data_IF_675575113864
#
_entry.id   IF_675575113864
#
_cell.length_a   1.000
_cell.length_b   1.000
_cell.length_c   1.000
_cell.angle_alpha   90.00
_cell.angle_beta   90.00
_cell.angle_gamma   90.00
#
_symmetry.space_group_name_H-M   'P 1'
#
loop_
_entity.id
_entity.type
_entity.pdbx_description
1 polymer ?
#
# COMPACT_ATOMS: atom_id res chain seq x y z
N UNK A 1 8.77 18.35 0.39
CA UNK A 1 8.34 17.32 1.29
C UNK A 1 6.69 16.76 0.23
N UNK A 2 6.48 15.74 0.89
CA UNK A 2 5.51 14.90 0.11
C UNK A 2 4.02 14.95 1.06
N UNK A 3 2.79 15.60 0.48
CA UNK A 3 1.22 15.51 0.95
C UNK A 3 0.58 14.17 0.44
N UNK A 4 -0.53 13.97 1.41
CA UNK A 4 -1.19 13.13 0.97
C UNK A 4 -2.30 13.92 0.81
N UNK A 5 -2.97 13.32 -0.08
CA UNK A 5 -4.85 14.10 -0.36
C UNK A 5 -5.45 12.65 -0.33
N UNK A 6 -6.47 13.06 1.09
CA UNK A 6 -7.30 11.77 1.23
C UNK A 6 -8.95 12.56 1.30
N UNK A 7 -9.78 11.52 0.88
CA UNK A 7 -11.09 12.31 1.03
C UNK A 7 -11.71 11.74 1.66
N UNK A 8 -12.65 12.79 2.55
CA UNK A 8 -13.71 12.11 3.69
C UNK A 8 -15.35 11.99 3.31
N UNK A 9 -15.23 12.91 2.08
CA UNK A 9 -16.65 12.75 1.81
C UNK A 9 -16.93 12.91 0.46
N UNK A 10 -18.07 12.20 -0.71
CA UNK A 10 -17.78 11.93 -2.03
C UNK A 10 -18.71 13.03 -2.69
N UNK A 11 -19.17 13.74 -1.91
CA UNK A 11 -20.40 14.53 -3.14
C UNK A 11 -20.36 15.66 -2.81
N UNK A 12 -19.36 16.44 -2.60
CA UNK A 12 -19.17 18.09 -2.66
C UNK A 12 -17.93 18.16 -3.45
N UNK A 13 -16.78 17.73 -3.68
CA UNK A 13 -15.50 18.36 -3.63
C UNK A 13 -14.43 17.38 -4.64
N UNK A 14 -15.18 17.26 -5.95
CA UNK A 14 -14.53 17.11 -7.33
C UNK A 14 -13.40 18.54 -7.62
N UNK A 15 -13.74 19.20 -7.67
CA UNK A 15 -13.89 20.58 -7.81
C UNK A 15 -12.72 21.21 -7.03
N UNK A 16 -12.74 20.80 -5.65
CA UNK A 16 -11.95 21.43 -4.65
C UNK A 16 -10.46 20.26 -4.74
N UNK A 17 -10.72 19.47 -4.41
CA UNK A 17 -9.30 18.54 -4.36
C UNK A 17 -8.35 18.81 -5.90
N UNK A 18 -8.66 19.24 -6.92
CA UNK A 18 -7.82 19.60 -7.83
C UNK A 18 -7.01 20.93 -7.59
N UNK A 19 -8.22 21.69 -6.89
CA UNK A 19 -7.69 23.29 -6.33
C UNK A 19 -6.60 23.00 -5.31
N UNK A 20 -6.82 21.90 -4.28
CA UNK A 20 -5.86 21.86 -3.53
C UNK A 20 -4.79 20.97 -3.57
N UNK A 21 -4.19 20.44 -4.86
CA UNK A 21 -3.64 19.82 -5.70
C UNK A 21 -2.94 20.82 -6.15
N UNK A 22 -3.26 22.03 -6.74
CA UNK A 22 -2.30 23.15 -7.38
C UNK A 22 -2.10 23.72 -5.96
N UNK A 23 -2.72 24.32 -5.05
CA UNK A 23 -2.26 24.79 -3.78
C UNK A 23 -0.72 23.89 -3.15
N UNK A 24 -1.23 23.07 -3.03
CA UNK A 24 0.10 22.31 -2.30
C UNK A 24 1.30 22.31 -3.96
N UNK A 25 0.98 21.99 -4.72
CA UNK A 25 2.19 22.13 -5.64
C UNK A 25 2.81 23.87 -5.62
N UNK A 26 1.90 24.95 -5.37
CA UNK A 26 2.52 26.35 -5.41
C UNK A 26 3.09 26.31 -3.93
N UNK A 27 2.58 25.38 -3.19
CA UNK A 27 3.38 26.08 -1.72
C UNK A 27 4.65 24.83 -1.30
N UNK A 28 5.40 23.89 -2.61
CA UNK A 28 6.65 23.72 -2.73
C UNK A 28 6.63 22.57 -1.88
N UNK A 29 5.42 21.29 -2.73
CA UNK A 29 5.55 20.22 -2.78
C UNK A 29 6.17 19.89 -3.77
N UNK A 30 6.74 18.41 -3.27
CA UNK A 30 7.43 17.93 -4.68
C UNK A 30 7.09 16.82 -5.50
N UNK A 31 5.84 16.16 -4.60
CA UNK A 31 5.46 14.95 -5.32
C UNK A 31 4.24 15.27 -4.74
N UNK A 32 2.84 14.27 -5.07
CA UNK A 32 1.70 14.09 -3.83
C UNK A 32 1.41 12.59 -4.26
N UNK A 33 1.25 12.55 -3.10
CA UNK A 33 0.34 10.65 -2.96
C UNK A 33 -1.35 10.74 -2.72
N UNK A 34 -1.72 9.99 -3.86
CA UNK A 34 -3.45 10.32 -3.86
C UNK A 34 -3.46 8.96 -3.33
N UNK A 35 -4.21 9.02 -2.48
CA UNK A 35 -4.91 7.67 -1.80
C UNK A 35 -6.38 7.69 -1.31
N UNK A 36 -6.73 6.77 -2.48
CA UNK A 36 -8.68 6.25 -2.22
C UNK A 36 -9.32 7.02 -2.57
N UNK A 37 -8.98 8.03 -3.93
CA UNK A 37 -9.31 8.70 -4.74
C UNK A 37 -10.05 8.30 -5.85
N UNK A 38 -11.22 8.81 -6.83
CA UNK A 38 -11.56 8.36 -8.32
C UNK A 38 -10.78 8.25 -9.01
N UNK A 39 -10.49 6.92 -9.97
CA UNK A 39 -8.80 7.47 -11.19
C UNK A 39 -9.75 8.41 -11.82
N UNK A 40 -10.87 8.81 -12.34
CA UNK A 40 -10.79 9.99 -13.01
C UNK A 40 -10.19 11.32 -12.55
N UNK A 41 -10.81 11.34 -11.40
CA UNK A 41 -9.72 12.49 -10.64
C UNK A 41 -8.69 12.90 -10.58
N UNK A 42 -7.75 11.37 -10.36
CA UNK A 42 -6.78 10.82 -9.64
C UNK A 42 -5.78 11.17 -11.65
N UNK A 43 -6.67 11.03 -12.88
CA UNK A 43 -6.22 11.35 -13.64
C UNK A 43 -6.04 13.18 -14.43
N UNK A 44 -7.27 13.35 -13.84
CA UNK A 44 -7.32 15.09 -14.07
C UNK A 44 -6.49 15.88 -13.22
N UNK A 45 -5.79 15.77 -11.85
CA UNK A 45 -4.86 15.48 -11.10
C UNK A 45 -3.78 15.95 -11.43
N UNK A 46 -3.25 14.44 -11.91
CA UNK A 46 -2.27 14.27 -12.88
C UNK A 46 -1.87 14.94 -13.27
N UNK A 47 -2.92 15.23 -14.86
CA UNK A 47 -2.55 16.04 -15.97
C UNK A 47 -2.47 17.40 -15.71
N UNK A 48 -3.16 17.97 -14.54
CA UNK A 48 -2.89 19.39 -13.97
C UNK A 48 -1.38 19.49 -13.42
N UNK A 49 -0.98 19.27 -12.80
CA UNK A 49 0.55 19.28 -12.05
C UNK A 49 1.81 18.70 -12.98
N UNK A 50 2.37 19.73 -12.87
CA UNK A 50 3.83 19.55 -12.96
C UNK A 50 5.05 18.79 -12.04
N UNK A 51 4.73 18.16 -10.51
CA UNK A 51 5.47 17.17 -9.99
C UNK A 51 4.72 16.19 -9.72
N UNK A 52 5.22 15.05 -9.66
CA UNK A 52 4.88 13.49 -10.05
C UNK A 52 3.89 13.18 -8.78
N UNK A 53 2.49 12.32 -9.44
CA UNK A 53 1.88 11.92 -8.80
C UNK A 53 2.11 10.42 -8.17
N UNK A 54 1.65 10.02 -7.17
CA UNK A 54 1.92 8.25 -6.61
C UNK A 54 0.69 8.03 -6.09
N UNK A 55 -0.08 6.86 -6.58
CA UNK A 55 -1.23 6.32 -6.36
C UNK A 55 -1.29 5.13 -5.73
N UNK A 56 -2.28 5.41 -4.71
CA UNK A 56 -2.36 3.91 -3.75
C UNK A 56 -4.32 4.21 -3.67
N UNK A 57 -5.06 2.82 -4.61
CA UNK A 57 -5.93 2.89 -4.86
C UNK A 57 -7.17 4.15 -5.59
N UNK A 58 -5.21 4.81 -6.60
CA UNK A 58 -6.21 6.16 -6.89
C UNK A 58 -6.82 5.60 -8.58
N UNK A 59 -6.31 4.43 -9.06
CA UNK A 59 -6.19 4.16 -10.45
C UNK A 59 -5.04 3.85 -10.92
N UNK A 60 -5.11 3.73 -12.60
CA UNK A 60 -3.66 3.65 -13.30
C UNK A 60 -3.31 4.80 -13.09
N UNK A 61 -3.72 5.77 -13.54
CA UNK A 61 -3.01 7.46 -14.43
C UNK A 61 -2.07 8.08 -13.19
N UNK A 62 -1.90 7.82 -12.27
CA UNK A 62 -0.75 8.38 -11.41
C UNK A 62 0.66 7.86 -12.05
N UNK A 63 1.55 8.80 -11.84
CA UNK A 63 3.04 8.85 -12.34
C UNK A 63 3.77 7.66 -11.84
N UNK A 64 3.36 7.47 -10.86
CA UNK A 64 3.88 6.05 -9.28
C UNK A 64 2.88 5.39 -9.17
N UNK A 65 3.12 4.18 -8.07
CA UNK A 65 2.19 3.32 -7.55
C UNK A 65 2.88 2.76 -5.98
N UNK A 66 1.82 3.08 -5.36
CA UNK A 66 2.27 2.03 -4.46
C UNK A 66 1.58 1.40 -3.45
N UNK A 67 1.87 0.21 -2.49
CA UNK A 67 1.36 -0.17 -2.13
C UNK A 67 1.94 -0.52 -0.40
N UNK A 68 1.21 -0.59 0.81
CA UNK A 68 1.83 -1.03 2.24
C UNK A 68 2.12 -2.57 1.83
N UNK A 69 3.47 -3.08 2.11
CA UNK A 69 4.19 -3.72 2.01
C UNK A 69 4.13 -5.54 2.25
N UNK A 70 3.22 -5.30 3.55
CA UNK A 70 2.62 -6.18 4.18
C UNK A 70 1.41 -6.71 4.24
N UNK A 71 0.71 -5.75 3.24
CA UNK A 71 -0.79 -6.52 2.87
C UNK A 71 -0.44 -6.60 1.74
N UNK A 72 0.78 -6.39 0.59
CA UNK A 72 1.33 -6.67 -0.56
C UNK A 72 1.84 -8.40 -0.90
N UNK A 73 2.60 -8.75 0.27
CA UNK A 73 2.83 -9.83 0.57
C UNK A 73 1.83 -11.23 1.17
N UNK A 74 0.66 -10.43 1.68
CA UNK A 74 -0.11 -11.00 1.98
C UNK A 74 0.00 -11.92 3.72
N UNK A 75 1.21 -10.50 4.59
CA UNK A 75 1.44 -10.19 5.73
C UNK A 75 -0.09 -10.05 6.75
N UNK A 76 -1.07 -8.90 6.33
CA UNK A 76 -1.37 -8.64 6.88
C UNK A 76 -3.33 -9.58 6.41
N UNK A 77 -3.99 -10.07 7.77
CA UNK A 77 -4.67 -10.79 6.87
C UNK A 77 -6.26 -10.17 7.09
N UNK A 78 -6.30 -9.05 8.07
CA UNK A 78 -7.65 -8.82 8.76
C UNK A 78 -8.05 -7.58 7.92
N UNK A 79 -7.16 -7.40 7.46
CA UNK A 79 -7.54 -6.03 5.77
C UNK A 79 -7.15 -5.98 4.72
N UNK A 80 -8.70 -6.14 3.95
CA UNK A 80 -7.91 -6.34 2.35
C UNK A 80 -8.89 -5.36 1.42
N UNK A 81 -8.69 -3.89 1.57
CA UNK A 81 -9.42 -3.26 0.53
C UNK A 81 -9.06 -4.10 -1.09
N UNK A 82 -10.33 -3.18 -1.78
CA UNK A 82 -10.38 -3.40 -3.13
C UNK A 82 -9.21 -3.57 -4.20
N UNK A 83 -8.51 -2.17 -3.73
CA UNK A 83 -6.96 -1.81 -4.13
C UNK A 83 -5.99 -2.78 -3.43
N UNK A 84 -5.94 -3.38 -3.36
CA UNK A 84 -4.82 -4.27 -2.57
C UNK A 84 -4.89 -5.63 -3.23
N UNK A 85 -3.93 -5.64 -4.35
CA UNK A 85 -3.42 -6.89 -4.87
C UNK A 85 -2.38 -7.91 -4.10
N UNK A 86 -2.50 -8.95 -3.68
CA UNK A 86 -1.53 -9.58 -2.85
C UNK A 86 -0.90 -10.61 -3.78
N UNK A 87 0.59 -10.41 -3.47
CA UNK A 87 1.69 -10.87 -4.74
C UNK A 87 1.90 -12.17 -3.97
N UNK A 88 1.84 -12.65 -2.32
CA UNK A 88 1.98 -13.95 -1.69
C UNK A 88 1.12 -13.94 -0.78
N UNK A 89 1.17 -15.07 -0.04
CA UNK A 89 0.63 -15.16 1.35
C UNK A 89 1.31 -15.91 2.35
N UNK A 90 2.36 -14.80 2.73
CA UNK A 90 3.00 -15.02 3.58
C UNK A 90 2.65 -15.37 5.51
N UNK A 91 1.50 -15.11 5.54
CA UNK A 91 1.27 -14.91 6.62
C UNK A 91 0.77 -16.91 7.01
N UNK A 92 0.18 -17.26 6.31
CA UNK A 92 0.05 -18.76 5.65
C UNK A 92 1.51 -19.42 6.03
N UNK A 93 2.66 -18.81 5.04
CA UNK A 93 3.79 -20.08 5.28
C UNK A 93 4.88 -19.51 6.46
N UNK A 94 4.17 -18.28 7.06
CA UNK A 94 4.99 -18.52 8.28
C UNK A 94 4.34 -19.10 9.69
N UNK A 95 3.05 -19.68 9.52
CA UNK A 95 2.14 -20.57 10.41
C UNK A 95 2.64 -21.79 10.03
N UNK A 96 2.73 -22.07 8.98
CA UNK A 96 3.47 -23.23 8.11
C UNK A 96 4.73 -23.67 8.64
N UNK A 97 5.67 -23.18 8.66
CA UNK A 97 6.77 -23.01 8.88
C UNK A 97 6.82 -23.07 10.68
N UNK A 98 6.45 -22.30 11.38
CA UNK A 98 6.02 -22.08 13.03
C UNK A 98 5.78 -23.45 13.34
N UNK A 99 4.44 -24.01 12.77
CA UNK A 99 3.75 -25.55 12.75
C UNK A 99 5.02 -26.67 12.63
N UNK A 100 5.75 -26.82 11.69
CA UNK A 100 6.64 -27.83 11.19
C UNK A 100 8.07 -28.03 12.17
N UNK A 101 8.40 -26.08 12.89
CA UNK A 101 9.05 -26.33 13.94
C UNK A 101 8.88 -26.95 14.95
N UNK A 102 7.60 -26.65 15.83
CA UNK A 102 6.68 -27.31 16.64
C UNK A 102 7.08 -28.94 16.49
N UNK A 103 6.48 -29.41 15.56
CA UNK A 103 6.42 -30.57 15.03
C UNK A 103 8.26 -31.52 15.54
N UNK A 104 8.85 -30.32 14.72
CA UNK A 104 10.09 -31.43 15.38
C UNK A 104 10.73 -31.48 16.44
N UNK A 105 10.45 -30.35 17.33
CA UNK A 105 10.81 -30.05 18.81
C UNK A 105 9.89 -31.55 19.70
N UNK A 106 8.78 -31.48 19.52
CA UNK A 106 7.26 -32.81 19.82
C UNK A 106 8.38 -33.87 19.44
N UNK A 107 8.38 -34.29 18.26
CA UNK A 107 9.39 -35.52 17.94
C UNK A 107 10.56 -35.60 18.03
N UNK A 108 11.31 -34.47 18.71
CA UNK A 108 12.77 -35.11 18.86
C UNK A 108 13.71 -34.86 18.08
N UNK A 109 13.19 -34.41 16.45
CA UNK A 109 14.24 -34.02 15.70
C UNK A 109 14.63 -32.50 15.61
N UNK A 110 14.29 -31.90 15.96
CA UNK A 110 15.65 -30.77 16.24
C UNK A 110 15.18 -30.75 18.01
N UNK A 111 16.35 -29.89 18.56
CA UNK A 111 17.83 -29.67 17.85
C UNK A 111 17.96 -31.34 17.57
N UNK A 112 18.95 -31.25 16.47
CA UNK A 112 20.14 -32.80 16.39
C UNK A 112 21.09 -32.56 16.63
N UNK A 113 22.47 -33.59 16.45
CA UNK A 113 23.55 -33.32 16.98
C UNK A 113 24.07 -32.49 16.00
N UNK A 114 24.07 -32.26 14.86
CA UNK A 114 24.84 -30.95 13.99
C UNK A 114 24.67 -29.71 14.46
N UNK A 115 23.50 -29.91 15.59
CA UNK A 115 22.87 -28.49 15.43
C UNK A 115 23.02 -28.02 17.19
N UNK A 116 23.43 -28.90 17.79
CA UNK A 116 23.92 -28.87 19.14
C UNK A 116 25.69 -28.09 19.00
N UNK A 117 25.95 -27.64 20.04
CA UNK A 117 27.40 -27.46 20.59
C UNK A 117 28.12 -28.32 22.03
#
# INVERSE_FOLDING_TARGET
TAYEISTRDWSSDVCSSDLDAKELEKAGAFALVLEKIPMNLAQEITKSLTIPTIGIGAGPHCDGQILVYTDMIGLTIDFSPRFVRRYDNLHQRVNDSVSRYIQDIQSGHFPNQSESY
#
